data_IF_158371522110
#
_entry.id   IF_158371522110
#
_cell.length_a   1.000
_cell.length_b   1.000
_cell.length_c   1.000
_cell.angle_alpha   90.00
_cell.angle_beta   90.00
_cell.angle_gamma   90.00
#
_symmetry.space_group_name_H-M   'P 1'
#
loop_
_entity.id
_entity.type
_entity.pdbx_description
1 polymer ?
#
# COMPACT_ATOMS: atom_id res chain seq x y z
N UNK A 1 -5.64 -25.96 -1.73
CA UNK A 1 -6.27 -24.39 -1.42
C UNK A 1 -5.08 -23.88 -2.00
N UNK A 2 -3.58 -23.27 -2.09
CA UNK A 2 -2.51 -22.43 -2.49
C UNK A 2 -2.56 -22.89 -4.06
N UNK A 3 -2.19 -24.16 -4.10
CA UNK A 3 -2.73 -24.69 -5.78
C UNK A 3 -3.76 -24.66 -6.47
N UNK A 4 -4.95 -24.47 -5.68
CA UNK A 4 -6.28 -24.35 -6.33
C UNK A 4 -5.71 -22.88 -6.86
N UNK A 5 -5.37 -22.13 -5.77
CA UNK A 5 -4.92 -20.98 -6.33
C UNK A 5 -4.35 -20.32 -7.46
N UNK A 6 -2.97 -21.02 -7.49
CA UNK A 6 -1.88 -20.96 -8.69
C UNK A 6 -2.86 -21.76 -9.51
N UNK A 7 -3.61 -22.78 -10.07
CA UNK A 7 -3.97 -23.41 -10.81
C UNK A 7 -5.23 -22.58 -12.06
N UNK A 8 -5.52 -21.88 -10.80
CA UNK A 8 -6.78 -20.52 -11.56
C UNK A 8 -6.27 -20.02 -12.22
N UNK A 9 -5.27 -20.01 -12.60
CA UNK A 9 -4.71 -18.32 -13.68
C UNK A 9 -3.36 -19.41 -14.40
N UNK A 10 -3.55 -18.74 -15.28
CA UNK A 10 -2.48 -19.11 -16.45
C UNK A 10 -0.87 -18.98 -15.89
N UNK A 11 -0.65 -17.86 -15.07
CA UNK A 11 0.27 -17.59 -14.90
C UNK A 11 0.92 -18.18 -13.38
N UNK A 12 -0.29 -18.61 -12.51
CA UNK A 12 0.40 -19.39 -12.05
C UNK A 12 0.64 -21.03 -12.21
N UNK A 13 0.26 -21.44 -13.48
CA UNK A 13 0.58 -22.83 -13.86
C UNK A 13 1.79 -22.84 -14.25
N UNK A 14 2.46 -21.67 -14.46
CA UNK A 14 4.14 -21.39 -15.38
C UNK A 14 4.74 -21.83 -13.71
N UNK A 15 4.42 -21.62 -12.41
CA UNK A 15 4.78 -21.69 -11.55
C UNK A 15 4.89 -23.29 -10.64
N UNK A 16 3.70 -23.69 -10.99
CA UNK A 16 3.87 -25.43 -10.86
C UNK A 16 4.67 -26.16 -11.90
N UNK A 17 4.36 -25.52 -12.82
CA UNK A 17 5.63 -26.33 -13.69
C UNK A 17 7.30 -26.21 -13.69
N UNK A 18 7.43 -25.05 -13.29
CA UNK A 18 9.07 -24.34 -13.02
C UNK A 18 9.21 -25.50 -11.45
N UNK A 19 8.74 -26.02 -11.08
CA UNK A 19 8.83 -26.27 -9.51
C UNK A 19 8.85 -27.72 -10.00
N UNK A 20 7.83 -28.66 -10.48
CA UNK A 20 7.97 -29.86 -11.48
C UNK A 20 9.07 -30.25 -11.78
N UNK A 21 9.34 -29.55 -13.11
CA UNK A 21 10.72 -29.64 -13.67
C UNK A 21 12.40 -28.88 -12.93
N UNK A 22 11.96 -28.67 -11.63
CA UNK A 22 13.60 -28.16 -10.94
C UNK A 22 14.01 -28.53 -9.46
N UNK A 23 12.56 -29.23 -8.85
CA UNK A 23 12.66 -29.00 -7.65
C UNK A 23 12.64 -27.80 -6.51
N UNK A 24 12.83 -26.41 -7.48
CA UNK A 24 12.63 -25.03 -7.28
C UNK A 24 12.14 -24.00 -7.59
N UNK A 25 12.48 -23.13 -7.00
CA UNK A 25 11.87 -21.58 -7.64
C UNK A 25 12.52 -20.92 -7.56
N UNK A 26 13.19 -19.86 -8.95
CA UNK A 26 13.71 -18.62 -9.18
C UNK A 26 13.16 -17.51 -8.36
N UNK A 27 13.85 -16.58 -8.37
CA UNK A 27 13.23 -15.68 -7.53
C UNK A 27 12.13 -14.82 -8.21
N UNK A 28 12.23 -14.69 -9.69
CA UNK A 28 11.31 -14.21 -10.28
C UNK A 28 9.60 -15.30 -9.87
N UNK A 29 10.22 -16.43 -10.22
CA UNK A 29 8.71 -17.01 -10.35
C UNK A 29 8.29 -17.08 -8.38
N UNK A 30 9.06 -17.14 -7.43
CA UNK A 30 8.60 -17.00 -6.26
C UNK A 30 8.41 -15.81 -6.38
N UNK A 31 8.29 -14.43 -6.82
CA UNK A 31 7.56 -13.32 -6.70
C UNK A 31 5.76 -13.11 -7.21
N UNK A 32 6.41 -13.95 -8.58
CA UNK A 32 4.59 -14.62 -9.77
C UNK A 32 4.17 -15.24 -8.63
N UNK A 33 4.43 -16.05 -8.19
CA UNK A 33 3.42 -16.69 -6.81
C UNK A 33 3.43 -15.61 -5.86
N UNK A 34 3.70 -15.44 -5.10
CA UNK A 34 3.14 -14.56 -4.02
C UNK A 34 2.28 -13.26 -4.82
N UNK A 35 2.44 -12.72 -5.85
CA UNK A 35 1.60 -11.90 -6.39
C UNK A 35 0.16 -12.33 -6.57
N UNK A 36 0.08 -13.81 -7.23
CA UNK A 36 -1.25 -13.99 -7.59
C UNK A 36 -1.91 -14.38 -5.99
N UNK A 37 -1.14 -15.00 -5.10
CA UNK A 37 -1.95 -15.31 -3.91
C UNK A 37 -2.14 -14.36 -2.88
N UNK A 38 -1.58 -12.90 -3.05
CA UNK A 38 -1.80 -11.55 -2.47
C UNK A 38 -2.76 -10.99 -3.15
N UNK A 39 -3.16 -11.32 -4.52
CA UNK A 39 -4.15 -10.67 -4.94
C UNK A 39 -5.35 -11.42 -5.03
N UNK A 40 -5.16 -13.01 -4.71
CA UNK A 40 -6.60 -13.68 -3.62
C UNK A 40 -6.83 -13.09 -2.36
N UNK A 41 -5.95 -13.27 -1.84
CA UNK A 41 -6.35 -12.52 -0.35
C UNK A 41 -7.03 -11.23 -0.60
N UNK A 42 -6.50 -10.43 -1.09
CA UNK A 42 -6.91 -9.23 -1.60
C UNK A 42 -8.65 -9.04 -2.14
N UNK A 43 -9.26 -10.30 -3.18
CA UNK A 43 -9.96 -10.56 -3.49
C UNK A 43 -11.45 -10.71 -2.71
N UNK A 44 -10.76 -11.85 -2.12
CA UNK A 44 -11.83 -12.18 -0.97
C UNK A 44 -11.56 -11.66 0.34
N UNK A 45 -10.75 -10.83 1.08
CA UNK A 45 -11.08 -10.35 2.48
C UNK A 45 -10.70 -8.89 2.51
N UNK A 46 -10.40 -7.82 0.94
CA UNK A 46 -10.33 -6.30 0.72
C UNK A 46 -8.76 -6.19 1.68
N UNK A 47 -8.88 -5.40 1.66
CA UNK A 47 -7.53 -4.20 2.35
C UNK A 47 -6.77 -4.83 3.45
N UNK A 48 -7.68 -5.51 4.45
CA UNK A 48 -7.54 -5.99 5.96
C UNK A 48 -7.43 -7.10 5.89
N UNK A 49 -6.25 -8.05 5.40
CA UNK A 49 -6.62 -9.19 4.93
C UNK A 49 -6.18 -9.55 6.70
N UNK A 50 -6.76 -10.30 7.01
CA UNK A 50 -6.52 -11.20 8.89
C UNK A 50 -5.26 -11.90 8.41
N UNK A 51 -4.93 -12.09 9.65
CA UNK A 51 -3.41 -12.54 10.52
C UNK A 51 -3.46 -14.30 10.35
N UNK A 52 -4.74 -14.86 10.31
CA UNK A 52 -5.11 -15.72 10.38
C UNK A 52 -5.26 -16.25 8.81
N UNK A 53 -5.75 -15.00 8.19
CA UNK A 53 -5.82 -16.02 6.10
C UNK A 53 -4.11 -15.95 6.00
N UNK A 54 -3.25 -14.76 6.23
CA UNK A 54 -1.85 -14.68 6.32
C UNK A 54 -1.10 -15.87 6.48
N UNK A 55 -1.37 -16.55 7.54
CA UNK A 55 -0.71 -17.43 8.29
C UNK A 55 -0.87 -19.20 6.95
N UNK A 56 -2.44 -19.16 6.96
CA UNK A 56 -2.92 -19.97 6.08
C UNK A 56 -2.26 -20.20 4.75
N UNK A 57 -1.93 -19.21 4.46
CA UNK A 57 -1.27 -19.04 2.94
C UNK A 57 0.03 -19.30 2.99
N UNK A 58 0.93 -18.98 4.06
CA UNK A 58 2.13 -18.87 4.45
C UNK A 58 2.96 -20.69 4.59
N UNK A 59 1.53 -21.51 5.44
CA UNK A 59 1.62 -22.54 5.31
C UNK A 59 1.09 -22.97 3.69
N UNK A 60 0.61 -23.00 3.52
CA UNK A 60 -0.01 -23.43 1.89
C UNK A 60 1.14 -23.35 1.10
N UNK A 61 1.56 -22.46 1.13
CA UNK A 61 3.28 -22.28 0.19
C UNK A 61 4.03 -23.35 0.11
N UNK A 62 4.74 -23.48 1.66
CA UNK A 62 5.97 -24.20 2.28
C UNK A 62 5.26 -25.52 2.46
N UNK A 63 4.10 -26.31 2.28
CA UNK A 63 3.09 -27.07 1.96
C UNK A 63 3.46 -28.16 0.58
N UNK A 64 3.26 -26.48 -0.38
CA UNK A 64 3.38 -27.31 -1.73
C UNK A 64 4.74 -27.23 -2.25
N UNK A 65 4.97 -25.98 -1.80
CA UNK A 65 7.06 -25.60 -2.07
C UNK A 65 8.16 -26.10 -1.15
N UNK A 66 8.06 -27.73 -0.98
CA UNK A 66 9.21 -27.90 0.84
C UNK A 66 10.40 -27.30 0.11
N UNK A 67 11.37 -26.93 -0.62
CA UNK A 67 12.12 -26.46 -0.98
C UNK A 67 12.10 -24.82 -0.58
N UNK A 68 10.97 -24.34 -0.38
CA UNK A 68 11.22 -22.90 0.15
C UNK A 68 10.74 -22.95 1.64
N UNK A 69 10.46 -24.04 2.53
CA UNK A 69 10.37 -23.80 3.67
C UNK A 69 11.98 -23.78 4.43
N UNK A 70 12.08 -22.85 5.18
CA UNK A 70 13.08 -22.14 6.45
C UNK A 70 13.16 -23.51 7.30
N UNK A 71 14.83 -23.97 6.63
CA UNK A 71 15.22 -25.27 7.97
C UNK A 71 15.34 -24.46 8.98
N UNK A 72 15.56 -23.41 9.49
CA UNK A 72 16.25 -22.39 10.96
C UNK A 72 14.56 -22.19 11.91
N UNK A 73 13.75 -21.98 10.93
CA UNK A 73 12.63 -21.13 11.20
C UNK A 73 11.60 -22.82 12.46
N UNK A 74 10.80 -22.35 13.19
CA UNK A 74 9.88 -23.66 14.32
C UNK A 74 9.30 -24.35 13.04
N UNK A 75 8.30 -23.75 12.10
CA UNK A 75 7.53 -23.73 11.23
C UNK A 75 7.77 -23.91 10.07
N UNK A 76 9.04 -23.45 9.72
CA UNK A 76 9.51 -23.05 8.58
C UNK A 76 8.70 -22.21 7.64
N UNK A 77 8.22 -21.29 7.56
CA UNK A 77 7.09 -20.48 7.10
C UNK A 77 7.42 -18.78 7.26
N UNK A 78 7.73 -18.68 8.63
CA UNK A 78 7.79 -18.01 9.05
C UNK A 78 8.45 -16.65 8.05
N UNK A 79 9.39 -16.69 7.14
CA UNK A 79 9.85 -15.71 6.54
C UNK A 79 8.69 -15.28 5.17
N UNK A 80 7.22 -16.24 5.13
CA UNK A 80 6.38 -15.69 4.37
C UNK A 80 5.92 -14.84 5.27
N UNK A 81 5.16 -15.74 6.59
CA UNK A 81 4.28 -14.40 7.03
C UNK A 81 4.79 -15.38 8.57
N UNK A 82 5.18 -14.42 9.82
CA UNK A 82 5.62 -14.38 11.33
C UNK A 82 3.87 -14.14 11.60
N UNK A 83 3.18 -14.63 12.81
CA UNK A 83 1.93 -14.16 13.29
C UNK A 83 2.67 -13.65 14.61
N UNK A 84 3.15 -13.66 14.96
CA UNK A 84 3.66 -12.89 15.91
C UNK A 84 4.51 -11.64 15.68
N UNK A 85 5.58 -11.48 15.28
CA UNK A 85 6.02 -10.09 14.94
C UNK A 85 4.85 -9.57 14.01
N UNK A 86 4.02 -10.17 13.17
CA UNK A 86 3.65 -9.82 11.98
C UNK A 86 4.10 -9.05 10.88
N UNK A 87 5.16 -9.87 10.59
CA UNK A 87 5.97 -9.45 9.13
C UNK A 87 6.22 -10.44 8.85
N UNK A 88 6.57 -10.45 7.36
CA UNK A 88 7.40 -11.66 6.29
C UNK A 88 6.71 -11.17 5.00
N UNK A 89 7.44 -11.84 4.03
CA UNK A 89 6.66 -11.19 2.49
C UNK A 89 5.25 -10.56 2.26
N UNK A 90 4.42 -11.89 2.74
CA UNK A 90 2.83 -11.71 2.35
C UNK A 90 2.65 -10.06 2.94
N UNK A 91 2.88 -10.01 4.31
CA UNK A 91 2.43 -8.92 4.85
C UNK A 91 2.91 -7.93 4.02
N UNK A 92 4.64 -7.99 3.39
CA UNK A 92 4.99 -6.78 3.04
C UNK A 92 4.60 -6.23 1.60
N UNK A 93 4.48 -7.45 1.14
CA UNK A 93 3.74 -7.59 -0.32
C UNK A 93 2.13 -6.83 -0.11
N UNK A 94 1.53 -7.31 0.43
CA UNK A 94 0.01 -6.68 1.02
C UNK A 94 0.34 -4.81 1.23
N UNK A 95 1.20 -4.66 1.70
CA UNK A 95 1.75 -3.09 1.65
C UNK A 95 2.10 -2.53 0.71
N UNK A 96 2.62 -3.25 -0.08
CA UNK A 96 3.36 -2.36 -0.98
C UNK A 96 2.71 -2.31 -2.03
N UNK A 97 1.41 -3.12 -2.44
CA UNK A 97 0.61 -3.40 -3.88
C UNK A 97 -0.73 -2.28 -2.84
N UNK A 98 -0.66 -2.10 -1.98
CA UNK A 98 -1.67 -0.70 -1.58
C UNK A 98 -1.03 0.23 -1.57
N UNK A 99 0.08 0.37 -1.23
CA UNK A 99 0.29 1.78 -1.28
C UNK A 99 0.73 2.32 -3.08
N UNK A 100 0.87 1.22 -4.37
CA UNK A 100 1.29 1.31 -5.13
C UNK A 100 -0.47 1.88 -5.97
N UNK A 101 -1.41 1.65 -5.22
CA UNK A 101 -2.78 1.46 -5.58
C UNK A 101 -3.73 2.40 -4.74
N UNK A 102 -2.63 3.66 -3.88
CA UNK A 102 -3.40 4.83 -3.69
C UNK A 102 -3.34 5.53 -4.95
N UNK A 103 -4.56 5.97 -5.52
CA UNK A 103 -3.55 7.28 -6.19
C UNK A 103 -3.39 8.47 -5.73
N UNK A 104 -2.28 9.16 -5.63
CA UNK A 104 -1.86 9.69 -4.62
C UNK A 104 -3.30 10.89 -4.41
N UNK A 105 -3.44 10.43 -2.56
CA UNK A 105 -4.35 11.11 -1.75
C UNK A 105 -4.39 12.48 -2.55
N UNK A 106 -4.87 13.03 -2.96
CA UNK A 106 -5.18 14.47 -3.50
C UNK A 106 -4.73 15.34 -2.22
N UNK A 107 -4.28 16.61 -2.55
CA UNK A 107 -4.44 17.31 -1.66
C UNK A 107 -6.13 17.68 -1.16
N UNK A 108 -6.50 17.56 -2.22
CA UNK A 108 -8.23 17.21 -2.35
C UNK A 108 -8.92 16.21 -1.99
N UNK A 109 -8.40 14.84 -1.54
CA UNK A 109 -9.34 13.80 -1.03
C UNK A 109 -8.85 14.12 0.59
N UNK A 110 -7.74 14.91 0.85
CA UNK A 110 -7.56 14.72 2.33
C UNK A 110 -8.32 16.27 2.80
N UNK A 111 -8.93 17.24 2.22
CA UNK A 111 -9.33 18.49 2.69
C UNK A 111 -10.83 17.96 2.44
N UNK A 112 -11.48 16.92 1.16
CA UNK A 112 -12.30 16.83 1.57
C UNK A 112 -13.00 15.81 2.20
N UNK A 113 -11.99 14.88 3.11
CA UNK A 113 -12.15 14.14 3.74
C UNK A 113 -12.45 15.06 5.43
N UNK A 114 -11.16 15.49 5.60
CA UNK A 114 -11.80 16.76 7.31
C UNK A 114 -12.39 17.56 6.88
N UNK A 115 -12.67 18.02 5.77
CA UNK A 115 -14.14 18.92 5.60
C UNK A 115 -15.52 18.77 5.71
N UNK A 116 -15.59 17.23 5.29
CA UNK A 116 -16.85 16.62 5.21
C UNK A 116 -16.68 16.45 6.73
N UNK A 117 -16.02 15.82 7.24
CA UNK A 117 -16.16 15.72 8.93
C UNK A 117 -17.03 16.92 9.51
N UNK A 118 -16.01 17.54 9.29
CA UNK A 118 -16.35 19.78 10.25
C UNK A 118 -17.70 19.67 9.69
N UNK A 119 -17.84 20.03 8.43
CA UNK A 119 -19.15 21.02 7.43
C UNK A 119 -19.73 19.79 6.73
N UNK A 120 -20.01 18.56 6.87
CA UNK A 120 -20.95 17.70 5.95
C UNK A 120 -20.29 17.67 4.06
N UNK A 121 -20.64 16.43 3.57
CA UNK A 121 -20.24 15.72 2.29
C UNK A 121 -20.39 16.99 1.14
N UNK A 122 -21.66 17.37 1.43
CA UNK A 122 -22.11 18.48 -0.30
C UNK A 122 -21.34 19.32 0.07
N UNK A 123 -21.61 20.06 1.39
CA UNK A 123 -20.21 21.64 1.88
C UNK A 123 -19.09 21.25 1.25
N UNK A 124 -18.64 19.92 1.47
CA UNK A 124 -17.18 19.92 1.58
C UNK A 124 -17.01 19.74 0.21
N UNK A 125 -18.21 19.27 -0.81
CA UNK A 125 -17.79 19.10 -2.09
C UNK A 125 -18.14 20.30 -2.76
N UNK A 126 -18.85 21.33 -2.71
CA UNK A 126 -19.31 22.31 -3.34
C UNK A 126 -17.64 23.45 -2.63
N UNK A 127 -17.04 23.27 -1.75
CA UNK A 127 -16.42 24.28 -1.95
C UNK A 127 -15.01 23.65 -2.21
N UNK A 128 -14.60 22.56 -2.65
CA UNK A 128 -13.42 21.83 -3.53
C UNK A 128 -13.74 22.21 -5.08
N UNK A 129 -14.97 22.14 -5.37
CA UNK A 129 -14.99 22.80 -6.75
C UNK A 129 -15.00 24.32 -6.98
N UNK A 130 -14.72 24.87 -5.80
CA UNK A 130 -14.15 26.63 -6.21
C UNK A 130 -12.83 26.79 -5.59
N UNK A 131 -12.17 25.69 -5.13
CA UNK A 131 -11.41 25.83 -4.34
C UNK A 131 -9.72 26.78 -4.96
N UNK A 132 -9.91 26.09 -6.14
CA UNK A 132 -8.60 26.30 -7.45
C UNK A 132 -9.17 28.18 -8.30
N UNK A 133 -10.52 28.17 -8.07
CA UNK A 133 -11.33 29.54 -8.94
C UNK A 133 -11.57 30.67 -7.70
N UNK A 134 -11.29 30.43 -6.59
CA UNK A 134 -11.38 31.45 -5.77
C UNK A 134 -11.10 31.26 -4.33
N UNK A 135 -11.33 30.63 -3.53
CA UNK A 135 -10.67 29.88 -2.22
C UNK A 135 -9.22 30.30 -2.28
N UNK A 136 -8.31 29.35 -2.80
CA UNK A 136 -7.10 29.15 -2.80
C UNK A 136 -6.66 30.60 -2.64
N UNK A 137 -6.53 31.52 -3.29
CA UNK A 137 -6.41 33.22 -3.27
C UNK A 137 -6.60 34.11 -1.89
N UNK A 138 -7.91 33.68 -1.25
CA UNK A 138 -8.40 34.54 -0.04
C UNK A 138 -7.91 33.71 1.04
N UNK A 139 -7.67 32.47 0.62
CA UNK A 139 -6.74 31.59 2.35
C UNK A 139 -5.17 31.96 2.34
N UNK A 140 -4.48 32.29 0.73
CA UNK A 140 -3.59 32.38 0.77
C UNK A 140 -3.30 33.90 1.85
N UNK A 141 -4.24 34.63 1.11
CA UNK A 141 -4.03 35.94 2.02
C UNK A 141 -4.42 36.29 3.05
N UNK A 142 -5.82 36.02 3.65
CA UNK A 142 -5.73 35.58 4.87
C UNK A 142 -4.70 35.38 6.01
N UNK A 143 -3.78 33.60 5.61
CA UNK A 143 -2.84 33.19 6.11
C UNK A 143 -1.56 34.21 6.32
N UNK A 144 -1.60 34.99 5.17
CA UNK A 144 -0.43 36.34 5.01
C UNK A 144 -0.46 37.20 6.41
N UNK A 145 -2.00 37.49 6.88
CA UNK A 145 -2.16 38.27 7.88
C UNK A 145 -1.99 37.48 9.03
N UNK A 146 -1.76 36.97 9.02
CA UNK A 146 -2.00 35.66 10.59
C UNK A 146 -0.51 35.73 10.91
N UNK A 147 -0.20 35.49 12.35
CA UNK A 147 0.68 35.47 13.12
C UNK A 147 1.91 34.69 12.85
N UNK A 148 3.05 35.56 12.23
CA UNK A 148 3.80 34.97 11.35
C UNK A 148 4.60 33.50 12.16
N UNK A 149 4.62 32.30 12.18
CA UNK A 149 5.05 31.01 12.60
C UNK A 149 6.52 30.51 11.49
N UNK A 150 7.53 30.07 11.77
CA UNK A 150 8.74 29.04 10.77
C UNK A 150 7.61 28.37 10.09
N UNK A 151 6.35 27.28 11.02
CA UNK A 151 6.09 26.48 10.06
C UNK A 151 4.42 26.97 9.31
N UNK A 152 4.33 28.28 9.13
CA UNK A 152 3.29 28.65 8.22
C UNK A 152 4.65 29.62 7.27
N UNK A 153 5.51 30.10 7.33
CA UNK A 153 6.76 30.50 6.49
C UNK A 153 6.68 29.41 5.39
N UNK A 154 6.92 28.25 5.87
CA UNK A 154 7.28 27.04 4.87
C UNK A 154 5.55 26.52 4.10
N UNK A 155 4.47 26.39 4.93
CA UNK A 155 3.22 26.76 4.14
C UNK A 155 2.97 27.40 3.07
N UNK A 156 3.36 28.04 3.38
CA UNK A 156 2.87 29.91 2.16
C UNK A 156 4.01 29.59 0.82
N UNK A 157 5.35 29.36 1.07
CA UNK A 157 6.38 28.93 0.34
C UNK A 157 5.99 28.05 -0.63
N UNK A 158 5.57 27.02 -0.08
CA UNK A 158 5.64 25.64 -0.54
C UNK A 158 3.74 25.62 -1.22
N UNK A 159 2.92 26.34 -1.10
CA UNK A 159 1.79 27.17 -1.79
C UNK A 159 1.51 27.57 -2.88
N UNK A 160 2.99 28.73 -2.58
CA UNK A 160 3.12 29.75 -3.74
C UNK A 160 3.93 29.00 -5.06
N UNK A 161 4.57 27.74 -4.61
CA UNK A 161 5.46 26.94 -5.43
C UNK A 161 7.03 27.49 -5.78
N UNK A 162 7.35 28.46 -4.80
CA UNK A 162 8.42 29.23 -5.11
C UNK A 162 9.06 28.81 -4.44
N UNK A 163 10.24 27.95 -5.24
CA UNK A 163 11.61 27.18 -5.33
C UNK A 163 12.33 28.23 -3.76
N UNK A 164 12.64 27.36 -2.77
CA UNK A 164 13.83 27.69 -1.78
C UNK A 164 14.50 28.42 -2.58
N UNK A 165 15.24 29.53 -2.59
CA UNK A 165 16.42 30.06 -3.05
C UNK A 165 16.94 29.75 -1.77
N UNK A 166 17.85 28.91 -0.97
CA UNK A 166 19.21 28.82 -0.71
C UNK A 166 20.22 29.30 -1.17
N UNK A 167 20.05 30.89 -0.77
CA UNK A 167 21.71 31.70 -0.44
C UNK A 167 21.33 31.72 1.14
N UNK A 168 22.62 30.95 1.96
CA UNK A 168 23.01 31.36 3.22
C UNK A 168 24.56 31.35 2.87
N UNK A 169 24.87 32.58 3.63
CA UNK A 169 26.22 32.94 3.73
C UNK A 169 27.00 32.25 4.84
#
# INVERSE_FOLDING_TARGET
MVEQVLTSKPAGLTVIKEYDDTGSLKDSTRRLMVNIIVAHMCEKEGRGVSKATKEFHALGIVSLFPSLKDPYSTKGYEHFYDIQSNKGFLEWRLKTVQRQSKPTSTFHDRILQDFSLMFGAETASRFLERWNSGFKDKVLREARDLRETPLLKNQLKSALNEASDTDEP
#
